data_IF_307318193555
#
_entry.id   IF_307318193555
#
_cell.length_a   1.000
_cell.length_b   1.000
_cell.length_c   1.000
_cell.angle_alpha   90.00
_cell.angle_beta   90.00
_cell.angle_gamma   90.00
#
_symmetry.space_group_name_H-M   'P 1'
#
loop_
_entity.id
_entity.type
_entity.pdbx_description
1 polymer ?
#
# COMPACT_ATOMS: atom_id res chain seq x y z
N UNK A 1 30.79 -16.45 50.37
CA UNK A 1 30.12 -14.95 50.19
C UNK A 1 31.75 -14.36 50.94
N UNK A 2 31.50 -13.28 50.49
CA UNK A 2 32.71 -12.23 51.76
C UNK A 2 34.28 -12.24 51.56
N UNK A 3 34.86 -11.58 50.82
CA UNK A 3 36.31 -11.61 51.80
C UNK A 3 37.51 -10.89 50.78
N UNK A 4 37.42 -9.39 50.45
CA UNK A 4 39.13 -8.75 49.60
C UNK A 4 39.40 -8.31 51.01
N UNK A 5 41.22 -7.80 50.91
CA UNK A 5 41.78 -7.83 50.10
C UNK A 5 43.45 -8.34 50.80
N UNK A 6 44.63 -7.32 50.44
CA UNK A 6 44.90 -6.98 49.27
C UNK A 6 46.75 -7.20 49.51
N UNK A 7 47.29 -6.88 48.90
CA UNK A 7 48.89 -6.47 49.06
C UNK A 7 49.36 -5.40 47.48
N UNK A 8 50.17 -4.62 48.45
CA UNK A 8 50.71 -3.31 47.08
C UNK A 8 51.86 -3.63 46.66
N UNK A 9 52.36 -2.98 45.63
CA UNK A 9 53.62 -2.37 45.37
C UNK A 9 54.17 -2.51 43.93
N UNK A 10 55.05 -1.95 42.86
CA UNK A 10 55.49 -0.61 43.44
C UNK A 10 55.66 0.35 42.34
N UNK A 11 56.09 1.11 42.31
CA UNK A 11 55.93 2.72 41.81
C UNK A 11 57.97 2.61 41.18
N UNK A 12 58.08 3.34 40.03
CA UNK A 12 59.10 4.04 39.33
C UNK A 12 58.85 4.95 37.77
N UNK A 13 59.64 5.74 37.81
CA UNK A 13 59.58 6.94 36.90
C UNK A 13 60.38 6.30 35.44
N UNK A 14 60.62 6.76 34.17
CA UNK A 14 61.64 6.72 33.15
C UNK A 14 61.15 7.47 31.78
N UNK A 15 61.79 8.34 31.16
CA UNK A 15 62.31 8.72 30.08
C UNK A 15 61.53 8.70 28.88
N UNK A 16 61.79 10.09 28.06
CA UNK A 16 61.29 9.90 26.25
C UNK A 16 62.43 9.89 25.85
N UNK A 17 62.73 9.87 24.54
CA UNK A 17 62.09 9.69 23.23
C UNK A 17 62.65 9.13 21.76
N UNK A 18 61.90 8.68 21.26
CA UNK A 18 62.35 9.36 19.66
C UNK A 18 61.17 9.03 18.47
N UNK A 19 61.87 9.08 17.41
CA UNK A 19 60.34 9.70 16.05
C UNK A 19 60.94 8.43 15.21
N UNK A 20 60.12 8.29 14.64
CA UNK A 20 59.46 8.05 12.85
C UNK A 20 58.27 7.77 12.58
N UNK A 21 57.53 8.13 11.27
CA UNK A 21 58.50 8.27 9.71
C UNK A 21 57.60 7.85 9.22
N UNK A 22 56.94 8.11 8.35
CA UNK A 22 55.87 7.11 7.40
C UNK A 22 54.62 8.45 6.70
N UNK A 23 55.45 8.05 5.47
CA UNK A 23 54.46 9.25 4.61
C UNK A 23 53.75 8.66 2.96
N UNK A 24 52.15 9.14 3.36
CA UNK A 24 51.71 8.26 1.83
C UNK A 24 50.60 9.31 1.39
N UNK A 25 51.38 10.03 0.72
CA UNK A 25 50.25 10.74 -0.38
C UNK A 25 49.09 11.71 0.00
N UNK A 26 49.05 12.46 -0.40
CA UNK A 26 47.95 13.87 -0.63
C UNK A 26 48.09 13.40 -2.36
N UNK A 27 46.43 12.99 -2.78
CA UNK A 27 45.70 13.15 -3.74
C UNK A 27 45.80 14.67 -4.32
N UNK A 28 45.89 15.26 -5.12
CA UNK A 28 46.02 16.72 -5.43
C UNK A 28 44.40 16.69 -6.17
N UNK A 29 43.93 17.89 -5.37
CA UNK A 29 42.28 18.03 -5.32
C UNK A 29 41.86 19.18 -6.62
N UNK A 30 43.41 19.63 -7.12
CA UNK A 30 43.30 21.09 -7.93
C UNK A 30 42.65 20.59 -9.30
N UNK A 31 41.95 19.49 -10.26
CA UNK A 31 41.43 19.25 -11.43
C UNK A 31 40.15 19.53 -11.60
N UNK A 32 39.37 19.53 -10.44
CA UNK A 32 37.51 19.64 -10.86
C UNK A 32 37.41 21.12 -11.24
N UNK A 33 36.75 21.23 -12.54
CA UNK A 33 36.11 22.53 -12.62
C UNK A 33 34.83 23.01 -11.81
N UNK A 34 35.33 24.02 -10.76
CA UNK A 34 34.73 25.02 -10.08
C UNK A 34 34.01 25.69 -10.91
N UNK A 35 32.84 26.43 -10.81
CA UNK A 35 31.54 26.44 -9.01
C UNK A 35 30.26 26.06 -9.58
N UNK A 36 29.86 25.11 -8.67
CA UNK A 36 28.14 25.54 -7.98
C UNK A 36 28.05 23.66 -7.31
N UNK A 37 28.55 24.06 -5.65
CA UNK A 37 27.51 23.52 -4.44
C UNK A 37 28.34 23.71 -3.41
N UNK A 38 27.94 24.37 -2.17
CA UNK A 38 28.02 25.15 -1.30
C UNK A 38 28.54 23.94 -0.14
N UNK A 39 30.21 23.68 0.31
CA UNK A 39 30.52 22.90 1.19
C UNK A 39 30.39 23.51 2.88
N UNK A 40 29.48 22.78 3.39
CA UNK A 40 29.92 23.86 4.91
C UNK A 40 30.75 22.32 5.52
N UNK A 41 31.76 22.94 6.38
CA UNK A 41 32.86 22.38 6.75
C UNK A 41 32.06 22.16 8.26
N UNK A 42 31.70 21.11 8.90
CA UNK A 42 31.41 20.53 10.00
C UNK A 42 32.27 19.14 10.66
N UNK A 43 32.58 18.84 11.53
CA UNK A 43 33.86 18.08 12.38
C UNK A 43 33.21 17.07 12.25
N UNK A 44 32.41 16.34 11.11
CA UNK A 44 31.61 14.85 10.28
C UNK A 44 31.50 14.93 9.05
N UNK A 45 32.62 15.29 8.26
CA UNK A 45 32.62 15.30 6.63
C UNK A 45 32.26 16.07 5.97
N UNK A 46 32.64 16.49 4.95
CA UNK A 46 31.23 17.02 3.94
C UNK A 46 30.10 16.62 3.06
N UNK A 47 29.61 16.98 3.91
CA UNK A 47 27.55 16.72 3.52
C UNK A 47 27.61 17.42 2.46
N UNK A 48 27.33 16.38 1.20
CA UNK A 48 26.89 17.26 -0.13
C UNK A 48 25.67 17.89 -0.35
N UNK A 49 25.28 19.35 -0.21
CA UNK A 49 23.93 19.57 -0.52
C UNK A 49 23.96 19.87 -1.93
N UNK A 50 22.77 19.30 -2.23
CA UNK A 50 22.52 18.93 -3.79
C UNK A 50 20.53 19.10 -3.81
N UNK A 51 20.60 19.81 -4.90
CA UNK A 51 19.36 19.93 -5.10
C UNK A 51 18.43 18.71 -5.18
N UNK A 52 17.28 18.34 -4.61
CA UNK A 52 16.65 17.42 -4.89
C UNK A 52 15.24 16.94 -6.02
N UNK A 53 15.79 16.14 -6.63
CA UNK A 53 14.86 15.77 -7.97
C UNK A 53 13.20 16.20 -7.87
N UNK A 54 12.79 16.14 -6.58
CA UNK A 54 11.24 16.05 -6.52
C UNK A 54 10.75 17.21 -5.53
N UNK A 55 11.57 17.81 -4.55
CA UNK A 55 10.83 19.22 -4.30
C UNK A 55 11.62 20.26 -4.50
N UNK A 56 13.13 19.98 -5.37
CA UNK A 56 13.76 21.23 -6.08
C UNK A 56 14.30 21.54 -5.14
N UNK A 57 13.98 21.39 -3.56
CA UNK A 57 15.53 22.31 -2.64
C UNK A 57 16.46 21.64 -2.18
N UNK A 58 17.59 22.04 -2.17
CA UNK A 58 18.80 22.21 -1.71
C UNK A 58 18.79 21.64 -0.38
N UNK A 59 19.37 20.41 -0.06
CA UNK A 59 19.08 18.98 1.24
C UNK A 59 20.85 18.79 1.03
N UNK A 60 21.13 18.36 2.35
CA UNK A 60 22.04 17.27 3.08
C UNK A 60 21.68 16.07 2.32
N UNK A 61 22.04 15.44 1.00
CA UNK A 61 21.73 14.46 0.08
C UNK A 61 22.74 13.06 -0.12
N UNK A 62 22.07 11.89 0.54
CA UNK A 62 23.05 11.04 -0.23
C UNK A 62 22.36 10.47 -1.42
N UNK A 63 23.45 10.55 -2.47
CA UNK A 63 22.43 10.21 -3.87
C UNK A 63 22.25 8.27 -4.20
N UNK A 64 20.57 8.33 -4.83
CA UNK A 64 20.47 6.97 -4.55
C UNK A 64 20.75 6.09 -5.72
N UNK A 65 21.60 4.76 -4.69
CA UNK A 65 22.46 3.73 -5.06
C UNK A 65 22.41 3.31 -7.26
N UNK A 66 21.05 3.36 -7.17
CA UNK A 66 20.80 2.63 -8.81
C UNK A 66 21.05 4.05 -9.83
N UNK A 67 20.65 5.14 -9.39
CA UNK A 67 21.08 6.35 -10.81
C UNK A 67 21.63 7.72 -10.53
N UNK A 68 22.42 7.30 -9.16
CA UNK A 68 23.36 8.69 -8.67
C UNK A 68 22.31 10.41 -8.66
N UNK A 69 20.97 9.85 -8.28
CA UNK A 69 20.47 11.17 -8.55
C UNK A 69 20.30 11.91 -7.05
N UNK A 70 20.40 12.84 -6.67
CA UNK A 70 19.67 13.44 -5.00
C UNK A 70 18.00 13.15 -5.38
N UNK A 71 17.35 12.89 -3.94
CA UNK A 71 16.26 12.82 -3.53
C UNK A 71 16.26 12.80 -2.27
N UNK A 72 15.50 13.74 -1.37
CA UNK A 72 15.85 14.00 -0.27
C UNK A 72 14.85 12.98 0.48
N UNK A 73 15.38 12.62 1.53
CA UNK A 73 14.56 11.74 2.59
C UNK A 73 12.98 11.77 2.91
N UNK A 74 12.69 13.60 3.14
CA UNK A 74 11.25 13.27 3.11
C UNK A 74 10.29 13.35 1.96
N UNK A 75 11.01 13.51 0.70
CA UNK A 75 10.11 12.87 -0.73
C UNK A 75 10.43 11.27 -0.54
N UNK A 76 11.61 10.92 -0.56
CA UNK A 76 11.73 9.30 -0.60
C UNK A 76 10.90 8.71 0.49
N UNK A 77 10.63 9.08 1.48
CA UNK A 77 9.62 8.89 2.63
C UNK A 77 8.66 8.80 2.43
N UNK A 78 8.18 9.79 1.79
CA UNK A 78 6.73 9.85 1.35
C UNK A 78 6.16 9.17 0.22
N UNK A 79 7.49 9.27 -0.51
CA UNK A 79 7.66 8.21 -2.14
C UNK A 79 7.11 6.12 -1.44
N UNK A 80 8.24 6.17 -0.84
CA UNK A 80 7.95 4.92 0.01
C UNK A 80 6.81 4.11 0.45
N UNK A 81 6.58 5.19 1.32
CA UNK A 81 4.90 5.09 2.16
C UNK A 81 3.94 4.96 1.54
N UNK A 82 4.39 5.67 -0.39
CA UNK A 82 2.65 5.24 -1.02
C UNK A 82 2.92 4.13 -1.47
N UNK A 83 4.08 3.71 -1.65
CA UNK A 83 4.07 2.45 -2.72
C UNK A 83 3.72 1.12 -1.76
N UNK A 84 4.22 1.24 -1.03
CA UNK A 84 3.89 0.62 0.21
C UNK A 84 2.43 0.39 0.44
N UNK A 85 1.39 0.86 0.91
CA UNK A 85 0.20 1.58 1.18
C UNK A 85 -0.24 0.80 0.02
N UNK A 86 0.21 0.91 -1.20
CA UNK A 86 -0.69 0.14 -2.95
C UNK A 86 0.07 -1.11 -2.75
N UNK A 87 0.42 -1.65 -1.60
CA UNK A 87 0.89 -3.18 -1.71
C UNK A 87 2.52 -3.70 -2.33
N UNK A 88 3.21 -2.83 -2.79
CA UNK A 88 4.32 -2.68 -3.73
C UNK A 88 5.55 -3.41 -2.49
N UNK A 89 6.07 -4.33 -2.90
CA UNK A 89 7.29 -4.77 -2.06
C UNK A 89 8.76 -4.53 -3.26
N UNK A 90 8.51 -4.34 -4.07
CA UNK A 90 9.49 -4.16 -5.59
C UNK A 90 9.08 -3.50 -5.48
N UNK A 91 10.37 -2.23 -5.04
CA UNK A 91 9.83 -0.65 -5.50
C UNK A 91 10.49 -0.11 -6.25
N UNK A 92 10.04 0.76 -7.52
CA UNK A 92 10.98 1.62 -8.67
C UNK A 92 11.60 2.59 -8.09
N UNK A 93 13.02 2.70 -8.58
CA UNK A 93 13.51 4.57 -8.59
C UNK A 93 12.02 5.55 -8.61
N UNK A 94 11.93 6.76 -7.81
CA UNK A 94 10.87 7.59 -8.07
C UNK A 94 11.58 8.59 -9.23
N UNK A 95 12.88 8.33 -9.81
CA UNK A 95 13.21 9.19 -10.63
C UNK A 95 12.66 8.45 -12.11
N UNK A 96 11.94 9.47 -12.76
CA UNK A 96 11.67 9.17 -14.36
C UNK A 96 11.91 8.52 -15.52
N UNK A 97 13.47 8.84 -15.14
CA UNK A 97 14.32 8.28 -16.16
C UNK A 97 15.13 6.90 -15.71
N UNK A 98 14.56 6.66 -14.69
CA UNK A 98 15.08 5.49 -14.39
C UNK A 98 14.45 4.31 -13.97
N UNK A 99 14.94 3.08 -14.66
CA UNK A 99 13.59 1.97 -14.41
C UNK A 99 14.15 0.79 -13.18
N UNK A 100 15.15 1.11 -12.79
CA UNK A 100 15.38 0.35 -11.21
C UNK A 100 15.17 0.48 -10.22
N UNK A 101 15.17 -0.62 -9.59
CA UNK A 101 14.68 -1.04 -8.24
C UNK A 101 15.64 -0.42 -7.00
N UNK A 102 15.31 -0.12 -6.00
CA UNK A 102 15.93 0.67 -4.95
C UNK A 102 15.74 -0.75 -3.64
N UNK A 103 17.26 -1.10 -3.10
CA UNK A 103 17.46 -1.61 -2.60
C UNK A 103 17.36 -1.46 -0.91
N UNK A 104 16.50 -2.75 -0.49
CA UNK A 104 15.83 -3.34 0.35
C UNK A 104 16.64 -2.66 1.75
N UNK A 105 17.79 -1.86 1.55
CA UNK A 105 18.10 -1.60 3.18
C UNK A 105 17.97 0.04 3.00
N UNK A 106 17.91 0.91 1.49
CA UNK A 106 17.66 2.21 1.38
C UNK A 106 16.03 2.52 1.73
N UNK A 107 15.15 0.94 1.51
CA UNK A 107 13.67 1.20 1.63
C UNK A 107 13.22 1.14 3.09
N UNK A 108 13.92 0.48 3.82
CA UNK A 108 14.16 0.14 5.15
C UNK A 108 14.48 1.33 5.70
N UNK A 109 15.44 2.21 5.25
CA UNK A 109 16.28 3.31 6.37
C UNK A 109 14.94 4.83 6.52
N UNK A 110 14.57 4.44 5.40
CA UNK A 110 13.43 5.73 5.06
C UNK A 110 11.97 5.54 5.46
N UNK A 111 11.73 4.24 5.75
CA UNK A 111 10.02 4.15 5.84
C UNK A 111 10.31 4.18 7.29
N UNK A 112 8.72 4.89 7.77
CA UNK A 112 8.08 4.76 9.19
C UNK A 112 7.91 3.46 9.77
N UNK A 113 8.20 3.10 10.83
CA UNK A 113 8.05 1.95 11.56
C UNK A 113 6.50 0.98 10.79
N UNK A 114 5.57 1.56 11.45
CA UNK A 114 4.24 0.99 10.70
C UNK A 114 4.46 0.28 9.60
N UNK A 115 5.17 1.27 8.46
CA UNK A 115 5.01 0.75 6.89
C UNK A 115 6.42 -0.55 6.92
N UNK A 116 7.38 -0.03 7.30
CA UNK A 116 8.60 -1.31 7.82
C UNK A 116 7.40 -2.52 8.23
N UNK A 117 6.58 -2.78 9.00
CA UNK A 117 5.96 -3.91 9.17
C UNK A 117 5.00 -4.51 8.11
N UNK A 118 4.28 -3.57 7.00
CA UNK A 118 3.74 -3.29 6.20
C UNK A 118 4.89 -4.20 4.58
N UNK A 119 5.51 -3.31 4.64
CA UNK A 119 6.67 -3.81 3.62
C UNK A 119 7.31 -4.95 4.08
N UNK A 120 7.62 -5.84 4.88
CA UNK A 120 8.02 -6.98 5.40
C UNK A 120 6.75 -8.35 4.92
N UNK A 121 5.77 -7.51 5.08
CA UNK A 121 4.64 -8.53 5.37
C UNK A 121 4.65 -8.46 3.88
N UNK A 122 4.25 -7.62 2.87
CA UNK A 122 4.59 -7.91 1.50
C UNK A 122 5.65 -8.22 0.97
N UNK A 123 6.72 -8.05 1.39
CA UNK A 123 7.92 -9.00 0.79
C UNK A 123 7.87 -9.88 1.59
N UNK A 124 7.47 -10.76 2.67
CA UNK A 124 7.37 -12.55 2.71
C UNK A 124 6.21 -12.96 1.78
N UNK A 125 4.95 -12.34 1.68
CA UNK A 125 3.96 -12.48 0.47
C UNK A 125 4.48 -12.47 -0.77
N UNK A 126 5.34 -11.72 -1.37
CA UNK A 126 6.03 -11.96 -2.87
C UNK A 126 6.84 -13.82 -2.88
N UNK A 127 8.01 -13.76 -1.67
CA UNK A 127 8.58 -14.95 -1.46
C UNK A 127 7.73 -16.55 -1.16
N UNK A 128 6.47 -16.53 -0.84
CA UNK A 128 6.28 -17.48 -0.36
C UNK A 128 5.42 -18.29 -1.31
N UNK A 129 5.55 -19.94 -1.05
CA UNK A 129 5.15 -20.42 -2.31
C UNK A 129 3.45 -20.92 -1.71
N UNK A 130 2.97 -21.80 -3.37
CA UNK A 130 1.41 -21.43 -3.30
C UNK A 130 0.51 -22.39 -2.28
N UNK A 131 1.29 -23.14 -1.38
CA UNK A 131 0.90 -23.74 -0.33
C UNK A 131 1.05 -23.23 0.53
N UNK A 132 1.88 -21.51 0.88
CA UNK A 132 1.25 -21.15 2.14
C UNK A 132 0.61 -19.59 1.88
N UNK A 133 -0.32 -19.25 2.89
CA UNK A 133 -0.96 -18.09 2.78
C UNK A 133 -1.41 -17.86 3.93
N UNK A 134 -1.26 -16.22 4.13
CA UNK A 134 -1.45 -15.50 5.29
C UNK A 134 -3.24 -15.95 6.02
N UNK A 135 -3.43 -15.96 7.00
CA UNK A 135 -4.74 -15.89 7.83
C UNK A 135 -5.56 -14.58 7.54
N UNK A 136 -6.70 -14.90 6.71
CA UNK A 136 -7.49 -12.95 6.36
C UNK A 136 -7.65 -12.26 7.57
N UNK A 137 -7.76 -12.60 9.10
CA UNK A 137 -7.62 -12.09 9.83
C UNK A 137 -6.74 -11.27 10.81
N UNK A 138 -5.76 -12.14 10.93
CA UNK A 138 -4.79 -11.71 11.87
C UNK A 138 -3.14 -11.87 11.10
N UNK A 139 -3.38 -11.80 9.65
CA UNK A 139 -2.17 -12.17 8.92
C UNK A 139 -1.15 -13.29 9.09
N UNK A 140 -1.19 -13.63 10.15
CA UNK A 140 -0.22 -14.93 10.63
C UNK A 140 -0.37 -16.19 9.32
N UNK A 141 0.69 -16.32 8.68
CA UNK A 141 0.75 -17.18 7.62
C UNK A 141 0.75 -18.60 8.15
N UNK A 142 0.07 -19.45 7.28
CA UNK A 142 -0.06 -20.59 7.94
C UNK A 142 0.15 -21.50 6.29
N UNK A 143 1.32 -22.64 6.82
CA UNK A 143 1.02 -23.46 5.47
C UNK A 143 0.50 -24.87 5.78
N UNK A 144 -0.63 -24.80 4.31
CA UNK A 144 -1.39 -25.63 3.60
C UNK A 144 -0.28 -27.22 3.39
N UNK A 145 -0.02 -28.22 4.90
CA UNK A 145 0.63 -29.57 4.08
C UNK A 145 -0.57 -30.34 3.63
N UNK A 146 -0.53 -31.14 2.66
CA UNK A 146 -1.53 -32.55 2.70
C UNK A 146 -1.24 -33.49 3.30
N UNK A 147 -1.40 -33.56 4.69
CA UNK A 147 -1.92 -34.84 5.28
C UNK A 147 -1.70 -35.89 4.18
N UNK A 148 -1.12 -37.40 4.08
CA UNK A 148 -1.70 -38.31 3.25
C UNK A 148 -2.61 -39.27 3.71
N UNK A 149 -3.75 -38.67 4.40
CA UNK A 149 -4.91 -39.69 5.14
C UNK A 149 -5.70 -40.33 3.90
N UNK A 150 -5.77 -41.81 3.39
CA UNK A 150 -6.83 -42.30 2.93
C UNK A 150 -8.42 -41.61 3.14
N UNK A 151 -8.71 -40.54 1.37
CA UNK A 151 -10.38 -40.46 2.02
C UNK A 151 -11.70 -41.30 2.25
N UNK A 152 -12.04 -41.22 3.09
CA UNK A 152 -13.21 -41.44 3.11
C UNK A 152 -14.01 -40.15 2.37
N UNK A 153 -15.15 -41.01 2.08
CA UNK A 153 -16.08 -39.89 1.42
C UNK A 153 -16.60 -38.59 1.80
N UNK A 154 -17.03 -38.84 3.03
CA UNK A 154 -17.37 -37.74 3.49
C UNK A 154 -16.31 -36.24 4.13
N UNK A 155 -15.31 -36.51 3.85
CA UNK A 155 -13.88 -35.70 4.47
C UNK A 155 -13.53 -35.07 2.96
N UNK A 156 -14.07 -35.32 1.65
CA UNK A 156 -13.54 -34.78 0.37
C UNK A 156 -13.72 -32.90 1.03
N UNK A 157 -14.75 -32.87 1.27
CA UNK A 157 -14.71 -30.91 1.29
C UNK A 157 -14.22 -30.60 2.14
N UNK A 158 -13.92 -30.83 3.40
CA UNK A 158 -12.85 -30.66 4.50
C UNK A 158 -11.48 -30.50 4.39
N UNK A 159 -11.09 -30.92 3.09
CA UNK A 159 -9.80 -30.75 2.94
C UNK A 159 -8.96 -29.25 2.71
N UNK A 160 -9.91 -28.14 2.43
CA UNK A 160 -9.19 -26.90 2.68
C UNK A 160 -9.71 -26.15 4.18
N UNK A 161 -10.66 -26.93 4.90
CA UNK A 161 -10.88 -26.35 6.25
C UNK A 161 -9.53 -26.27 7.08
N UNK A 162 -9.01 -24.37 7.51
CA UNK A 162 -8.01 -24.55 8.21
C UNK A 162 -8.43 -23.05 9.34
N UNK A 163 -8.12 -23.87 10.26
CA UNK A 163 -8.03 -23.19 11.78
C UNK A 163 -7.13 -22.28 12.04
N UNK A 164 -6.87 -20.89 12.15
CA UNK A 164 -5.54 -20.15 12.62
C UNK A 164 -5.31 -20.87 13.59
N UNK A 165 -4.06 -20.99 13.91
CA UNK A 165 -3.42 -20.90 15.40
C UNK A 165 -3.45 -19.97 16.10
N UNK A 166 -3.11 -18.72 16.11
CA UNK A 166 -3.27 -17.39 16.61
C UNK A 166 -4.58 -16.82 17.33
N UNK A 167 -5.38 -16.89 16.24
CA UNK A 167 -6.71 -16.66 16.40
C UNK A 167 -7.65 -16.98 16.15
N UNK A 168 -7.75 -18.60 15.97
CA UNK A 168 -8.89 -19.57 15.80
C UNK A 168 -9.58 -19.43 14.79
N UNK A 169 -9.79 -18.39 14.12
CA UNK A 169 -10.47 -18.16 12.88
C UNK A 169 -10.60 -19.21 12.26
N UNK A 170 -11.10 -19.71 11.77
CA UNK A 170 -11.70 -20.88 10.51
C UNK A 170 -12.06 -20.73 9.22
N UNK A 171 -11.29 -20.69 8.36
CA UNK A 171 -11.48 -20.48 7.03
C UNK A 171 -11.04 -21.62 5.88
N UNK A 172 -11.32 -21.04 4.32
CA UNK A 172 -10.83 -21.73 3.71
C UNK A 172 -10.24 -21.11 2.68
N UNK A 173 -8.71 -22.30 2.39
CA UNK A 173 -7.34 -22.14 2.17
C UNK A 173 -7.52 -21.82 0.87
N UNK A 174 -8.80 -22.81 0.11
CA UNK A 174 -8.86 -22.64 -1.48
C UNK A 174 -9.10 -20.80 -2.23
N UNK A 175 -9.95 -20.41 -1.22
CA UNK A 175 -10.85 -19.02 -1.57
C UNK A 175 -10.67 -17.87 -0.92
N UNK A 176 -9.57 -18.01 0.29
CA UNK A 176 -8.99 -17.41 1.02
C UNK A 176 -10.22 -16.36 2.30
N UNK A 177 -11.30 -16.88 2.29
CA UNK A 177 -12.75 -16.57 2.73
C UNK A 177 -13.10 -17.53 4.13
N UNK A 178 -13.78 -16.61 4.71
CA UNK A 178 -14.34 -17.62 5.96
C UNK A 178 -15.36 -18.81 5.77
N UNK A 179 -14.94 -19.98 6.83
CA UNK A 179 -15.19 -21.42 6.38
C UNK A 179 -16.38 -21.54 6.50
N UNK A 180 -16.93 -22.40 4.67
CA UNK A 180 -18.29 -22.77 4.42
C UNK A 180 -18.44 -23.74 3.90
N UNK A 181 -19.15 -24.51 5.33
CA UNK A 181 -20.00 -25.74 4.68
C UNK A 181 -21.06 -25.89 4.38
N UNK A 182 -21.36 -27.13 3.42
CA UNK A 182 -22.19 -27.45 2.33
C UNK A 182 -22.48 -26.66 1.15
N UNK A 183 -21.52 -25.69 0.83
CA UNK A 183 -21.28 -24.98 -0.36
C UNK A 183 -19.91 -24.78 -0.89
N UNK A 184 -20.09 -24.59 -1.91
CA UNK A 184 -17.98 -24.71 -2.67
C UNK A 184 -18.84 -23.13 -2.49
N UNK A 185 -16.81 -23.11 -3.08
CA UNK A 185 -16.38 -21.62 -3.26
C UNK A 185 -16.66 -20.88 -4.08
N UNK A 186 -17.47 -21.28 -5.25
CA UNK A 186 -18.11 -20.64 -6.27
C UNK A 186 -19.20 -20.03 -6.39
N UNK A 187 -20.19 -21.01 -5.10
CA UNK A 187 -21.12 -21.14 -4.52
C UNK A 187 -21.10 -19.06 -3.08
N UNK A 188 -20.12 -19.94 -2.39
CA UNK A 188 -19.68 -18.52 -1.54
C UNK A 188 -19.65 -17.52 -1.97
N UNK A 189 -18.47 -17.83 -3.66
CA UNK A 189 -18.21 -16.11 -3.63
C UNK A 189 -19.16 -15.89 -4.67
N UNK A 190 -20.44 -16.13 -5.33
CA UNK A 190 -21.57 -16.09 -5.56
C UNK A 190 -22.30 -15.12 -3.89
N UNK A 191 -22.17 -15.99 -3.27
CA UNK A 191 -23.06 -15.45 -1.73
C UNK A 191 -24.24 -15.50 -1.70
N UNK A 192 -25.01 -14.82 -1.08
CA UNK A 192 -26.31 -15.26 -1.05
C UNK A 192 -27.47 -14.86 -2.24
N UNK A 193 -27.80 -16.50 -2.76
CA UNK A 193 -28.76 -15.89 -3.53
C UNK A 193 -30.42 -14.95 -3.58
N UNK A 194 -30.61 -14.88 -2.09
CA UNK A 194 -31.93 -14.53 -1.16
C UNK A 194 -31.36 -12.85 -1.06
N UNK A 195 -30.41 -12.57 -0.45
CA UNK A 195 -29.98 -11.47 -0.26
C UNK A 195 -29.40 -10.43 -1.63
N UNK A 196 -29.06 -11.26 -2.83
CA UNK A 196 -29.15 -10.52 -4.26
C UNK A 196 -30.51 -10.42 -4.71
N UNK A 197 -31.73 -11.15 -4.71
CA UNK A 197 -32.87 -11.21 -4.95
C UNK A 197 -33.35 -10.16 -4.47
N UNK A 198 -33.76 -9.91 -3.26
CA UNK A 198 -34.00 -8.88 -2.24
C UNK A 198 -33.19 -7.30 -2.65
N UNK A 199 -32.13 -7.18 -2.96
CA UNK A 199 -30.95 -6.74 -2.79
C UNK A 199 -31.44 -5.64 -4.34
N UNK A 200 -32.08 -6.03 -5.42
CA UNK A 200 -32.57 -6.00 -6.63
C UNK A 200 -33.93 -6.02 -6.93
N UNK A 201 -34.76 -6.19 -5.99
CA UNK A 201 -36.55 -6.29 -5.62
C UNK A 201 -36.23 -4.40 -5.93
N UNK A 202 -37.54 -4.03 -6.56
CA UNK A 202 -38.07 -3.00 -6.83
C UNK A 202 -39.12 -2.34 -6.13
N UNK A 203 -38.93 -1.70 -4.86
CA UNK A 203 -39.97 -1.35 -4.26
C UNK A 203 -40.46 0.12 -4.32
N UNK A 204 -41.69 0.88 -4.74
CA UNK A 204 -41.80 1.85 -5.00
C UNK A 204 -41.18 2.41 -6.04
N UNK A 205 -40.68 2.00 -7.05
CA UNK A 205 -39.82 2.66 -8.13
C UNK A 205 -38.40 2.68 -7.40
N UNK A 206 -37.81 1.98 -6.63
CA UNK A 206 -36.48 2.14 -5.81
C UNK A 206 -35.81 0.80 -5.78
N UNK A 207 -34.87 0.25 -5.83
CA UNK A 207 -34.00 -0.80 -5.25
C UNK A 207 -33.98 -0.71 -3.70
N UNK A 208 -34.12 -2.13 -3.13
CA UNK A 208 -33.54 -2.34 -2.14
C UNK A 208 -32.51 -1.91 -1.36
N UNK A 209 -31.15 -2.21 -2.13
CA UNK A 209 -30.10 -2.00 -2.19
C UNK A 209 -28.80 -1.25 -3.48
N UNK A 210 -28.88 -0.43 -3.35
CA UNK A 210 -27.46 -0.32 -4.62
C UNK A 210 -26.11 -0.46 -4.76
N UNK A 211 -25.44 -0.87 -5.85
CA UNK A 211 -24.18 -1.12 -5.70
C UNK A 211 -23.22 0.11 -6.08
N UNK A 212 -22.31 -0.36 -5.09
CA UNK A 212 -21.34 1.13 -4.97
C UNK A 212 -20.90 1.21 -6.59
N UNK A 213 -20.41 2.19 -7.15
CA UNK A 213 -20.16 2.15 -8.58
C UNK A 213 -18.59 1.91 -8.74
N UNK A 214 -17.60 1.84 -7.81
CA UNK A 214 -16.40 1.55 -7.65
C UNK A 214 -16.02 0.07 -6.99
N UNK A 215 -16.33 -0.13 -5.91
CA UNK A 215 -16.03 -1.48 -5.10
C UNK A 215 -17.32 -2.73 -5.20
N UNK A 216 -18.73 -2.05 -5.92
CA UNK A 216 -19.37 -2.85 -6.18
C UNK A 216 -20.15 -4.02 -4.60
N UNK A 217 -20.04 -3.70 -3.64
CA UNK A 217 -20.85 -3.56 -2.44
C UNK A 217 -21.63 -3.08 -2.40
N UNK A 218 -23.12 -3.49 -2.08
CA UNK A 218 -24.18 -3.32 -1.76
C UNK A 218 -24.59 -2.78 -0.61
N UNK A 219 -25.30 -1.17 -0.51
CA UNK A 219 -25.27 -0.36 0.01
C UNK A 219 -27.04 -0.23 0.24
N UNK A 220 -27.78 -0.56 1.66
CA UNK A 220 -29.58 0.01 1.70
C UNK A 220 -29.19 1.24 2.33
N UNK A 221 -30.18 1.91 1.86
CA UNK A 221 -30.25 3.44 2.35
C UNK A 221 -31.76 3.19 3.28
N UNK A 222 -31.79 3.68 4.22
CA UNK A 222 -32.63 3.51 5.50
C UNK A 222 -33.70 4.56 5.23
N UNK A 223 -33.06 5.77 4.78
CA UNK A 223 -33.35 7.26 4.99
C UNK A 223 -32.76 8.00 4.19
N UNK A 224 -33.91 9.44 4.23
CA UNK A 224 -32.54 10.82 3.61
C UNK A 224 -32.35 10.38 2.07
N UNK A 225 -31.58 11.59 1.53
CA UNK A 225 -30.67 11.86 0.77
C UNK A 225 -30.69 10.85 -0.77
N UNK A 226 -30.54 11.30 -2.17
CA UNK A 226 -30.12 10.37 -3.08
C UNK A 226 -28.16 10.32 -3.35
N UNK A 227 -27.86 10.98 -2.24
CA UNK A 227 -25.95 11.75 -2.41
C UNK A 227 -25.67 10.86 -0.98
N UNK A 228 -25.18 9.33 -2.09
CA UNK A 228 -24.44 8.81 -0.70
C UNK A 228 -22.92 8.87 -0.65
N UNK A 229 -22.42 8.72 0.37
CA UNK A 229 -20.82 8.22 0.34
C UNK A 229 -21.00 6.52 0.41
N UNK A 230 -19.72 6.18 -0.17
CA UNK A 230 -19.42 4.45 -0.05
C UNK A 230 -18.40 4.47 1.47
N UNK A 231 -19.00 3.76 2.49
CA UNK A 231 -17.99 3.65 3.75
C UNK A 231 -16.67 3.23 3.73
N UNK A 232 -16.68 2.11 2.66
CA UNK A 232 -15.52 1.29 2.03
C UNK A 232 -14.37 1.93 1.06
N UNK A 233 -15.02 2.56 0.60
CA UNK A 233 -13.89 2.95 -0.76
C UNK A 233 -14.20 5.36 -1.06
N UNK A 234 -14.71 5.40 -0.08
CA UNK A 234 -14.94 6.80 0.06
C UNK A 234 -15.79 7.48 -1.25
N UNK A 235 -15.97 6.99 -2.01
CA UNK A 235 -17.27 7.26 -3.38
C UNK A 235 -18.30 7.77 -3.09
N UNK A 236 -18.22 9.08 -3.77
CA UNK A 236 -19.77 9.90 -3.91
C UNK A 236 -20.38 9.27 -4.96
N UNK A 237 -21.92 8.66 -4.92
CA UNK A 237 -22.58 8.05 -5.90
C UNK A 237 -24.29 8.44 -5.58
N UNK A 238 -25.25 8.38 -6.90
CA UNK A 238 -26.47 8.50 -6.47
C UNK A 238 -26.66 7.37 -6.38
N UNK A 239 -27.59 7.19 -5.35
CA UNK A 239 -28.68 6.04 -4.80
C UNK A 239 -29.45 5.77 -5.88
N UNK A 240 -30.67 6.75 -6.44
CA UNK A 240 -31.47 5.94 -7.25
C UNK A 240 -30.47 5.59 -8.92
N UNK A 241 -29.51 6.15 -9.20
CA UNK A 241 -28.98 5.59 -10.91
C UNK A 241 -27.97 4.40 -10.57
N UNK A 242 -27.13 4.57 -9.21
CA UNK A 242 -25.92 3.83 -8.77
C UNK A 242 -24.70 4.60 -9.18
N UNK A 243 -24.66 5.90 -10.54
CA UNK A 243 -23.73 6.51 -10.76
C UNK A 243 -22.86 7.06 -9.53
N UNK A 244 -21.36 7.37 -10.19
CA UNK A 244 -20.31 7.88 -9.16
C UNK A 244 -21.13 9.79 -9.85
N UNK A 245 -21.22 10.36 -8.28
CA UNK A 245 -20.85 11.98 -8.59
C UNK A 245 -20.07 12.96 -9.27
N UNK A 246 -20.35 13.60 -10.64
CA UNK A 246 -18.61 13.82 -11.25
C UNK A 246 -19.34 15.19 -10.85
N UNK A 247 -18.68 15.82 -10.97
CA UNK A 247 -18.35 18.04 -10.97
C UNK A 247 -17.86 18.31 -12.30
N UNK A 248 -18.05 18.34 -13.82
CA UNK A 248 -17.50 19.13 -14.42
C UNK A 248 -17.84 20.49 -14.28
N UNK A 249 -17.24 21.40 -14.77
CA UNK A 249 -17.35 23.11 -14.53
C UNK A 249 -17.88 23.42 -15.78
N UNK A 250 -18.01 22.82 -16.85
CA UNK A 250 -18.59 22.97 -17.81
C UNK A 250 -19.95 22.32 -18.45
N UNK A 251 -20.17 21.08 -17.59
CA UNK A 251 -21.54 20.54 -18.00
C UNK A 251 -22.52 20.12 -16.81
N UNK A 252 -21.90 21.04 -15.98
CA UNK A 252 -22.72 20.93 -14.27
C UNK A 252 -22.60 19.82 -13.98
N UNK A 253 -23.62 19.69 -12.99
CA UNK A 253 -23.32 18.69 -11.67
C UNK A 253 -24.04 17.32 -12.06
N UNK A 254 -24.10 16.20 -11.23
CA UNK A 254 -25.18 14.76 -11.54
C UNK A 254 -26.90 15.47 -11.13
N UNK A 255 -26.90 16.51 -10.36
CA UNK A 255 -28.21 17.32 -10.46
C UNK A 255 -28.29 18.10 -11.08
N UNK A 256 -27.80 18.56 -12.00
CA UNK A 256 -27.95 20.20 -13.24
C UNK A 256 -28.79 19.13 -14.04
N UNK A 257 -29.74 19.43 -14.36
CA UNK A 257 -30.94 18.95 -15.85
C UNK A 257 -30.41 18.76 -17.42
N UNK A 258 -29.55 19.72 -17.34
CA UNK A 258 -28.74 19.46 -19.01
C UNK A 258 -27.34 18.77 -18.67
N UNK A 259 -27.01 17.58 -17.65
CA UNK A 259 -25.44 17.08 -17.47
C UNK A 259 -25.91 16.00 -18.00
N UNK A 260 -25.05 15.96 -18.81
CA UNK A 260 -24.31 14.58 -19.70
C UNK A 260 -24.59 13.20 -18.68
N UNK A 261 -23.43 13.67 -17.92
CA UNK A 261 -23.96 12.42 -16.75
C UNK A 261 -24.57 12.33 -15.59
N UNK A 262 -25.39 13.53 -15.49
CA UNK A 262 -26.77 13.62 -14.25
C UNK A 262 -27.50 12.75 -14.64
N UNK A 263 -28.18 12.60 -13.20
CA UNK A 263 -29.01 11.29 -12.95
C UNK A 263 -29.90 10.86 -13.51
N UNK A 264 -30.18 9.98 -14.30
CA UNK A 264 -30.95 9.46 -15.52
C UNK A 264 -32.53 9.23 -15.17
N UNK A 265 -32.79 9.05 -13.88
CA UNK A 265 -34.47 8.74 -13.44
C UNK A 265 -34.60 10.71 -12.86
N UNK A 266 -34.50 11.56 -13.29
CA UNK A 266 -34.51 13.03 -13.03
C UNK A 266 -35.72 13.59 -14.18
N UNK A 267 -35.59 12.94 -15.53
CA UNK A 267 -36.48 12.85 -16.00
C UNK A 267 -37.30 12.12 -16.54
N UNK A 268 -38.58 11.76 -16.98
CA UNK A 268 -39.55 12.09 -16.58
C UNK A 268 -41.01 11.67 -16.45
N UNK A 269 -41.99 12.59 -16.23
CA UNK A 269 -43.36 11.73 -16.11
C UNK A 269 -43.76 12.00 -17.34
N UNK A 270 -43.63 13.29 -18.07
CA UNK A 270 -44.93 14.22 -18.84
C UNK A 270 -43.87 14.55 -20.41
N UNK A 271 -42.69 14.47 -20.22
CA UNK A 271 -41.91 15.30 -22.24
C UNK A 271 -40.55 14.22 -22.51
N UNK A 272 -40.54 13.24 -22.85
CA UNK A 272 -39.84 12.67 -22.92
C UNK A 272 -38.69 13.11 -24.06
N UNK A 273 -37.79 14.32 -23.47
CA UNK A 273 -36.63 14.49 -24.47
C UNK A 273 -35.40 13.34 -24.19
N UNK A 274 -35.46 12.29 -25.05
CA UNK A 274 -34.74 11.35 -25.20
C UNK A 274 -33.08 11.94 -25.15
N UNK A 275 -32.26 11.89 -23.81
CA UNK A 275 -30.68 11.94 -24.43
C UNK A 275 -30.37 11.97 -25.22
N UNK A 276 -30.24 12.05 -26.59
CA UNK A 276 -29.02 12.13 -27.67
C UNK A 276 -27.74 11.90 -27.20
N UNK A 277 -27.63 10.82 -27.06
CA UNK A 277 -26.07 10.58 -26.70
C UNK A 277 -24.99 11.08 -28.35
N UNK A 278 -25.10 12.04 -28.28
CA UNK A 278 -24.20 12.29 -29.70
C UNK A 278 -23.11 11.63 -29.59
N UNK A 279 -22.91 10.65 -30.42
CA UNK A 279 -21.39 9.98 -30.52
C UNK A 279 -20.50 10.87 -30.96
N UNK A 280 -19.34 11.04 -30.22
CA UNK A 280 -18.35 11.93 -30.48
C UNK A 280 -17.84 12.58 -29.42
N UNK A 281 -18.94 12.97 -28.17
CA UNK A 281 -18.35 14.08 -27.18
C UNK A 281 -17.57 13.51 -26.04
N UNK A 282 -16.88 12.44 -26.53
CA UNK A 282 -15.28 11.78 -25.64
C UNK A 282 -14.03 11.74 -26.63
N UNK A 283 -13.42 12.83 -26.52
CA UNK A 283 -11.54 12.78 -26.65
C UNK A 283 -11.16 12.18 -25.03
#
# INVERSE_FOLDING_TARGET
GVGQPPARRGVVSGDDPLSSGGSIEVVDLYLLPEPFSGLIAGEFGPLLVLSCRVCLEEKPIKPLSCCKKAVCEECLRRYLSSQVQLGQADIKCPITECNEHLDETTVLYNLPHDDIIKYKYFLELSRIDSSTKPCPQCKHFTTFRRRGHIPTPAKLENKYKIQCPSCQFVWCFKCHSPWHEGVNCKEYKKGDKLLRHWANEIEHGQRNAQKCPKCKIHIQRTEGCDHMTCSQCNTNFCYRCGERYRQLRFFGDHTSNLSIFGCKYRYLPERPHLRRLVRGSVC
#
